data_IF_365662051315
#
_entry.id   IF_365662051315
#
_cell.length_a   1.000
_cell.length_b   1.000
_cell.length_c   1.000
_cell.angle_alpha   90.00
_cell.angle_beta   90.00
_cell.angle_gamma   90.00
#
_symmetry.space_group_name_H-M   'P 1'
#
loop_
_entity.id
_entity.type
_entity.pdbx_description
1 polymer ?
#
# COMPACT_ATOMS: atom_id res chain seq x y z
N UNK A 1 39.95 -12.47 63.52
CA UNK A 1 39.50 -11.39 62.93
C UNK A 1 39.06 -11.53 61.59
N UNK A 2 37.68 -11.75 61.40
CA UNK A 2 36.21 -11.91 60.43
C UNK A 2 36.23 -10.92 59.66
N UNK A 3 36.68 -10.36 58.02
CA UNK A 3 36.74 -9.95 57.33
C UNK A 3 35.26 -10.02 56.37
N UNK A 4 34.62 -9.11 56.80
CA UNK A 4 32.97 -9.03 56.43
C UNK A 4 33.39 -8.36 54.66
N UNK A 5 33.25 -8.97 53.80
CA UNK A 5 33.26 -8.26 52.65
C UNK A 5 31.46 -8.37 52.10
N UNK A 6 31.12 -6.63 51.71
CA UNK A 6 29.83 -6.44 51.52
C UNK A 6 29.66 -6.72 49.88
N UNK A 7 28.67 -8.04 50.10
CA UNK A 7 28.29 -7.96 48.45
C UNK A 7 27.27 -6.97 47.64
N UNK A 8 27.87 -6.20 46.75
CA UNK A 8 27.31 -5.27 46.11
C UNK A 8 26.75 -6.45 44.79
N UNK A 9 25.41 -5.86 45.21
CA UNK A 9 24.52 -6.58 44.58
C UNK A 9 24.63 -5.47 43.01
N UNK A 10 25.21 -5.88 42.07
CA UNK A 10 25.26 -5.37 40.58
C UNK A 10 23.56 -5.46 40.21
N UNK A 11 23.00 -4.86 40.33
CA UNK A 11 22.01 -4.96 39.64
C UNK A 11 21.70 -4.55 37.80
N UNK A 12 21.66 -5.00 37.40
CA UNK A 12 21.59 -5.07 35.52
C UNK A 12 20.52 -3.81 35.18
N UNK A 13 20.85 -2.92 35.18
CA UNK A 13 20.08 -1.58 34.78
C UNK A 13 19.61 -1.88 33.10
N UNK A 14 19.11 -2.71 33.28
CA UNK A 14 18.57 -3.57 31.35
C UNK A 14 17.60 -2.10 31.36
N UNK A 15 18.09 -1.16 30.78
CA UNK A 15 17.71 -0.05 30.10
C UNK A 15 16.91 -0.02 28.45
N UNK A 16 16.16 -1.25 28.53
CA UNK A 16 15.43 -1.23 27.59
C UNK A 16 15.12 -0.12 26.81
N UNK A 17 15.71 -0.03 25.87
CA UNK A 17 16.00 0.85 24.87
C UNK A 17 14.22 0.77 24.19
N UNK A 18 13.35 0.87 24.82
CA UNK A 18 12.48 1.28 23.84
C UNK A 18 12.23 1.69 22.61
N UNK A 19 13.00 1.81 22.00
CA UNK A 19 13.26 2.63 20.50
C UNK A 19 11.41 2.35 20.07
N UNK A 20 10.41 3.08 20.16
CA UNK A 20 9.58 2.78 19.86
C UNK A 20 9.66 2.57 17.50
N UNK A 21 9.40 1.23 17.71
CA UNK A 21 9.53 0.73 16.48
C UNK A 21 8.47 1.66 15.58
N UNK A 22 9.20 2.38 14.96
CA UNK A 22 8.88 4.04 14.22
C UNK A 22 8.97 2.44 12.84
N UNK A 23 7.60 1.65 12.77
CA UNK A 23 7.15 1.33 11.34
C UNK A 23 7.30 2.37 10.12
N UNK A 24 8.18 1.58 9.06
CA UNK A 24 8.40 2.63 8.45
C UNK A 24 7.07 3.04 8.00
N UNK A 25 6.07 3.76 8.19
CA UNK A 25 4.74 4.23 7.86
C UNK A 25 5.14 4.82 6.56
N UNK A 26 5.74 5.02 5.64
CA UNK A 26 6.11 6.29 4.55
C UNK A 26 5.93 5.80 3.31
N UNK A 27 4.79 4.33 3.11
CA UNK A 27 4.28 3.99 1.71
C UNK A 27 2.81 3.35 2.00
N UNK A 28 2.03 4.01 3.48
CA UNK A 28 1.16 3.35 3.69
C UNK A 28 -0.54 3.98 2.90
N UNK A 29 -0.23 5.18 2.37
CA UNK A 29 -0.92 5.94 1.94
C UNK A 29 -0.48 6.77 0.82
N UNK A 30 -0.39 6.06 -0.23
CA UNK A 30 0.12 6.87 -1.35
C UNK A 30 -1.35 6.94 -2.61
N UNK A 31 -2.12 7.74 -2.39
CA UNK A 31 -2.90 8.18 -3.77
C UNK A 31 -2.54 7.96 -5.07
N UNK A 32 -2.53 7.18 -5.79
CA UNK A 32 -2.20 7.06 -7.31
C UNK A 32 -3.63 7.68 -7.84
N UNK A 33 -4.55 6.93 -7.41
CA UNK A 33 -5.92 7.34 -8.06
C UNK A 33 -7.04 7.50 -7.29
N UNK A 34 -8.12 8.55 -7.36
CA UNK A 34 -9.07 8.52 -6.89
C UNK A 34 -8.80 8.70 -4.86
N UNK A 35 -10.14 8.21 -4.68
CA UNK A 35 -9.71 7.84 -2.91
C UNK A 35 -9.16 6.34 -2.60
N UNK A 36 -9.06 5.32 -3.33
CA UNK A 36 -9.39 4.07 -3.18
C UNK A 36 -8.24 3.49 -3.73
N UNK A 37 -7.52 3.86 -4.68
CA UNK A 37 -6.57 3.18 -5.65
C UNK A 37 -4.84 4.00 -4.83
N UNK A 38 -4.42 2.81 -4.41
CA UNK A 38 -2.85 3.31 -4.38
C UNK A 38 -2.69 2.31 -2.89
N UNK A 39 -1.19 1.95 -2.83
CA UNK A 39 -0.83 1.26 -1.34
C UNK A 39 -0.96 1.66 -0.20
N UNK A 40 -2.19 0.77 0.53
CA UNK A 40 -2.17 1.16 1.68
C UNK A 40 -3.33 2.43 2.03
N UNK A 41 -4.11 2.94 0.97
CA UNK A 41 -4.63 3.83 0.82
C UNK A 41 -6.48 3.16 0.62
N UNK A 42 -7.47 3.46 1.36
CA UNK A 42 -7.44 4.78 2.12
C UNK A 42 -7.23 4.70 3.59
N UNK A 43 -6.34 5.37 4.20
CA UNK A 43 -6.01 5.22 5.94
C UNK A 43 -6.22 6.37 6.89
N UNK A 44 -7.80 6.72 6.21
CA UNK A 44 -8.49 7.19 7.11
C UNK A 44 -10.15 7.36 6.42
N UNK A 45 -11.28 8.07 6.75
CA UNK A 45 -12.32 7.80 6.58
C UNK A 45 -12.29 7.79 5.06
N UNK A 46 -13.16 6.48 4.83
CA UNK A 46 -13.78 6.44 3.77
C UNK A 46 -14.68 7.18 2.47
N UNK A 47 -13.85 8.00 2.06
CA UNK A 47 -14.79 9.04 0.78
C UNK A 47 -15.39 7.98 -0.12
N UNK A 48 -16.55 8.57 -0.45
CA UNK A 48 -16.67 7.72 -1.86
C UNK A 48 -16.05 7.61 -2.80
N UNK A 49 -16.19 6.95 -3.66
CA UNK A 49 -15.02 6.51 -4.77
C UNK A 49 -15.66 7.48 -6.07
N UNK A 50 -14.62 8.41 -6.92
CA UNK A 50 -14.72 9.25 -7.06
C UNK A 50 -15.37 9.28 -9.20
N UNK A 51 -15.07 7.54 -9.38
CA UNK A 51 -15.72 7.07 -10.76
C UNK A 51 -15.74 5.21 -10.23
N UNK A 52 -15.90 4.70 -11.32
CA UNK A 52 -15.99 3.37 -11.58
C UNK A 52 -14.18 2.67 -11.35
N UNK A 53 -13.78 2.70 -11.56
CA UNK A 53 -12.04 2.63 -11.75
C UNK A 53 -11.60 2.88 -10.05
N UNK A 54 -11.63 3.82 -9.27
CA UNK A 54 -11.82 3.98 -8.11
C UNK A 54 -12.79 3.23 -7.03
N UNK A 55 -13.97 2.74 -7.67
CA UNK A 55 -14.80 2.18 -6.83
C UNK A 55 -14.40 0.55 -6.97
N UNK A 56 -13.59 0.03 -8.09
CA UNK A 56 -12.73 -1.30 -8.82
C UNK A 56 -11.99 -1.37 -7.13
N UNK A 57 -11.21 -0.11 -7.23
CA UNK A 57 -10.01 -0.30 -6.30
C UNK A 57 -10.56 -0.72 -4.86
N UNK A 58 -11.75 0.51 -4.48
CA UNK A 58 -12.63 -0.14 -3.07
C UNK A 58 -13.58 -1.31 -2.52
N UNK A 59 -13.30 -1.78 -4.00
CA UNK A 59 -13.69 -3.24 -4.04
C UNK A 59 -12.90 -4.31 -3.48
N UNK A 60 -11.43 -4.23 -4.18
CA UNK A 60 -10.62 -4.54 -4.21
C UNK A 60 -10.06 -4.67 -2.49
N UNK A 61 -10.08 -3.55 -1.87
CA UNK A 61 -9.65 -3.41 -0.43
C UNK A 61 -10.53 -3.75 0.55
N UNK A 62 -11.96 -4.05 0.03
CA UNK A 62 -13.16 -4.79 1.27
C UNK A 62 -12.52 -6.30 0.86
N UNK A 63 -12.13 -6.70 -0.36
CA UNK A 63 -12.03 -8.10 -0.93
C UNK A 63 -10.68 -8.34 0.37
N UNK A 64 -9.79 -7.65 -0.40
CA UNK A 64 -8.29 -7.90 0.54
C UNK A 64 -8.39 -7.99 2.14
N UNK A 65 -9.79 -7.25 3.00
CA UNK A 65 -9.90 -7.29 4.31
C UNK A 65 -10.83 -8.75 3.98
N UNK A 66 -11.03 -8.91 3.55
CA UNK A 66 -11.77 -10.27 4.05
C UNK A 66 -11.04 -11.89 3.97
N UNK A 67 -11.76 -12.83 4.49
CA UNK A 67 -11.00 -14.28 4.94
C UNK A 67 -10.70 -14.64 3.46
N UNK A 68 -10.81 -14.42 2.12
CA UNK A 68 -10.22 -15.15 1.52
C UNK A 68 -8.67 -15.32 0.49
N UNK A 69 -8.63 -15.78 -0.27
CA UNK A 69 -6.90 -15.60 -1.12
C UNK A 69 -6.89 -14.12 -1.87
N UNK A 70 -5.28 -13.69 -1.51
CA UNK A 70 -5.25 -12.64 -2.14
C UNK A 70 -5.43 -12.18 -3.39
N UNK A 71 -4.96 -13.11 -3.85
CA UNK A 71 -4.73 -13.74 -5.54
C UNK A 71 -5.83 -13.33 -6.08
N UNK A 72 -6.90 -13.49 -5.45
CA UNK A 72 -8.41 -13.87 -6.47
C UNK A 72 -9.35 -12.29 -6.27
N UNK A 73 -8.70 -11.59 -4.95
CA UNK A 73 -8.87 -9.95 -5.11
C UNK A 73 -8.39 -9.42 -6.00
N UNK A 74 -7.06 -9.80 -6.35
CA UNK A 74 -5.98 -9.12 -7.23
C UNK A 74 -6.41 -9.53 -8.88
N UNK A 75 -6.71 -10.47 -8.82
CA UNK A 75 -7.32 -11.06 -10.51
C UNK A 75 -8.72 -10.35 -10.37
N UNK A 76 -9.74 -10.15 -9.55
CA UNK A 76 -10.91 -9.76 -9.57
C UNK A 76 -11.00 -7.56 -10.01
N UNK A 77 -9.36 -7.43 -9.65
CA UNK A 77 -9.44 -5.77 -9.64
C UNK A 77 -8.96 -5.89 -11.20
N UNK A 78 -7.81 -6.72 -11.84
CA UNK A 78 -7.42 -6.19 -12.93
C UNK A 78 -8.38 -6.82 -14.31
N UNK A 79 -9.63 -7.90 -13.91
CA UNK A 79 -10.17 -7.77 -14.61
C UNK A 79 -11.56 -6.97 -14.59
N UNK A 80 -11.64 -6.07 -13.62
CA UNK A 80 -12.90 -5.04 -13.74
C UNK A 80 -11.99 -3.94 -14.14
N UNK A 81 -10.55 -3.49 -14.18
CA UNK A 81 -9.85 -2.20 -14.75
C UNK A 81 -9.96 -2.57 -16.30
N UNK A 82 -9.68 -3.86 -16.86
CA UNK A 82 -9.82 -4.07 -17.98
C UNK A 82 -11.07 -3.89 -18.96
N UNK A 83 -11.86 -4.55 -17.99
CA UNK A 83 -13.30 -4.19 -18.50
C UNK A 83 -13.86 -2.68 -18.85
N UNK A 84 -13.94 -1.81 -17.20
CA UNK A 84 -13.71 -0.62 -17.21
C UNK A 84 -13.28 0.44 -18.67
N UNK A 85 -11.45 -0.09 -19.18
CA UNK A 85 -10.74 0.65 -19.85
C UNK A 85 -11.30 0.23 -21.24
N UNK A 86 -11.79 -1.32 -21.53
CA UNK A 86 -12.47 -1.34 -22.83
C UNK A 86 -13.87 0.03 -23.04
N UNK A 87 -14.60 -0.33 -22.14
CA UNK A 87 -15.66 0.84 -21.97
C UNK A 87 -16.01 2.18 -22.73
N UNK A 88 -14.57 2.46 -22.19
CA UNK A 88 -14.31 4.01 -22.28
C UNK A 88 -12.93 4.66 -23.10
N UNK A 89 -12.34 2.90 -23.93
CA UNK A 89 -10.92 3.40 -24.77
C UNK A 89 -9.75 3.16 -24.15
N UNK A 90 -9.74 3.75 -22.70
CA UNK A 90 -8.22 3.77 -22.47
C UNK A 90 -8.26 3.24 -20.47
N UNK A 91 -7.38 3.08 -20.29
CA UNK A 91 -6.58 2.96 -18.90
C UNK A 91 -5.97 4.20 -18.24
N UNK A 92 -6.56 5.05 -17.19
CA UNK A 92 -5.72 6.42 -16.70
C UNK A 92 -4.52 5.75 -16.37
N UNK A 93 -3.53 6.29 -16.73
CA UNK A 93 -1.92 6.63 -16.64
C UNK A 93 -1.83 5.63 -15.32
N UNK A 94 -2.10 6.05 -14.27
CA UNK A 94 -2.00 5.75 -12.64
C UNK A 94 -2.12 4.42 -12.58
N UNK A 95 -3.38 3.97 -13.08
CA UNK A 95 -4.27 2.12 -13.31
C UNK A 95 -3.43 1.56 -14.06
N UNK A 96 -2.73 2.14 -14.97
CA UNK A 96 -1.94 0.97 -15.92
C UNK A 96 -0.65 0.62 -14.87
N UNK A 97 -0.20 1.18 -14.13
CA UNK A 97 0.70 0.65 -13.14
C UNK A 97 0.23 -0.34 -12.24
N UNK A 98 -1.32 0.72 -11.78
CA UNK A 98 -1.81 -0.65 -10.81
C UNK A 98 -1.87 -1.85 -10.91
N UNK A 99 -2.52 -2.15 -12.14
CA UNK A 99 -2.94 -3.08 -12.89
C UNK A 99 -1.92 -4.04 -13.50
N UNK A 100 -1.16 -3.08 -13.62
CA UNK A 100 0.51 -3.68 -14.23
C UNK A 100 0.63 -4.63 -12.61
N UNK A 101 1.12 -3.98 -11.46
CA UNK A 101 1.83 -4.94 -10.35
C UNK A 101 1.12 -5.57 -9.92
N UNK A 102 -0.53 -5.39 -9.97
CA UNK A 102 -1.57 -6.19 -9.92
C UNK A 102 -1.42 -7.67 -9.96
N UNK A 103 -1.32 -7.19 -11.53
CA UNK A 103 -1.24 -8.69 -12.27
C UNK A 103 -0.24 -9.72 -12.53
N UNK A 104 0.96 -9.09 -11.66
CA UNK A 104 1.93 -9.38 -11.43
C UNK A 104 2.05 -10.27 -10.35
N UNK A 105 1.38 -9.55 -9.41
CA UNK A 105 1.49 -10.28 -8.12
C UNK A 105 0.28 -11.14 -8.17
N UNK A 106 -1.11 -11.49 -8.79
CA UNK A 106 -1.68 -12.19 -8.75
C UNK A 106 -0.92 -13.62 -9.96
N UNK A 107 -0.09 -13.51 -9.89
CA UNK A 107 0.71 -14.71 -11.14
C UNK A 107 0.92 -14.47 -12.34
N UNK A 108 0.10 -13.67 -12.99
CA UNK A 108 0.57 -12.58 -14.51
C UNK A 108 2.12 -12.54 -14.82
N UNK A 109 2.44 -12.63 -16.14
CA UNK A 109 3.29 -12.69 -16.81
C UNK A 109 3.99 -10.75 -16.81
N UNK A 110 5.13 -10.74 -16.83
CA UNK A 110 6.12 -9.43 -16.44
C UNK A 110 6.02 -8.43 -17.89
N UNK A 111 5.21 -9.21 -18.96
CA UNK A 111 4.65 -8.21 -20.51
C UNK A 111 4.38 -7.69 -20.05
N UNK A 112 4.02 -5.98 -20.91
CA UNK A 112 3.10 -5.35 -21.14
C UNK A 112 3.72 -3.80 -19.89
N UNK A 113 4.69 -3.97 -19.08
CA UNK A 113 4.99 -2.85 -18.33
C UNK A 113 5.02 -1.38 -19.02
N UNK A 114 3.94 -0.70 -18.18
CA UNK A 114 3.91 0.50 -18.79
C UNK A 114 5.11 1.24 -18.44
N UNK A 115 5.73 2.26 -19.98
CA UNK A 115 7.03 2.92 -19.79
C UNK A 115 6.95 3.99 -19.23
N UNK A 116 7.64 4.03 -18.15
CA UNK A 116 7.64 5.12 -17.10
C UNK A 116 7.91 6.71 -17.73
N UNK A 117 7.25 7.83 -17.70
CA UNK A 117 7.57 8.76 -18.32
C UNK A 117 7.85 10.03 -16.80
N UNK A 118 8.71 10.77 -17.68
CA UNK A 118 9.15 12.30 -16.32
C UNK A 118 7.86 12.51 -15.45
N UNK A 119 6.51 12.60 -16.18
CA UNK A 119 5.22 12.72 -15.67
C UNK A 119 5.07 12.14 -14.47
N UNK A 120 5.22 10.55 -14.95
CA UNK A 120 4.83 9.41 -13.48
C UNK A 120 6.08 9.76 -12.51
N UNK A 121 6.91 9.82 -12.25
CA UNK A 121 7.90 10.23 -11.38
C UNK A 121 7.25 11.72 -10.72
N UNK A 122 6.96 12.76 -11.47
CA UNK A 122 6.22 14.00 -10.64
C UNK A 122 4.95 13.80 -9.89
N UNK A 123 4.36 12.75 -10.27
CA UNK A 123 3.12 12.35 -9.72
C UNK A 123 3.44 11.11 -8.45
N UNK A 124 4.26 10.76 -8.87
CA UNK A 124 4.68 9.62 -7.55
C UNK A 124 5.33 10.84 -6.28
N UNK A 125 6.28 11.38 -6.90
CA UNK A 125 6.50 12.51 -5.70
C UNK A 125 5.63 13.15 -5.30
N UNK A 126 4.52 13.69 -5.93
CA UNK A 126 3.38 14.69 -5.46
C UNK A 126 2.39 13.81 -4.22
N UNK A 127 2.21 12.57 -4.43
CA UNK A 127 1.98 11.47 -4.10
C UNK A 127 2.76 11.05 -2.91
N UNK A 128 3.70 10.86 -2.95
CA UNK A 128 4.83 10.64 -1.24
C UNK A 128 4.91 12.01 -0.78
N UNK A 129 4.18 12.67 -0.74
CA UNK A 129 4.19 14.06 -0.16
C UNK A 129 3.03 14.42 0.55
N UNK A 130 2.02 13.66 -0.18
CA UNK A 130 0.64 13.67 0.33
C UNK A 130 -0.14 13.04 2.03
N UNK A 131 -0.47 14.31 2.77
CA UNK A 131 -0.96 13.14 3.72
C UNK A 131 -1.85 11.91 3.85
N UNK A 132 -1.40 11.40 4.83
CA UNK A 132 -2.47 10.74 4.89
C UNK A 132 -3.75 11.30 5.61
N UNK A 133 -4.81 11.26 5.05
CA UNK A 133 -6.01 11.49 5.54
C UNK A 133 -7.07 10.32 6.54
#
# INVERSE_FOLDING_TARGET
MKISVPMVTLIPVIFSLLLPATEAQAFKCVPLYGNWCGPGHPSGPALPPVDGFDAACMRHDYCMAGPGPDTLCDRALVDELNVLAAQIGYLPRPLQWIEYVIRVKAGGGWGGMPMPTPWDAGGVMSSLMAPCW
#
